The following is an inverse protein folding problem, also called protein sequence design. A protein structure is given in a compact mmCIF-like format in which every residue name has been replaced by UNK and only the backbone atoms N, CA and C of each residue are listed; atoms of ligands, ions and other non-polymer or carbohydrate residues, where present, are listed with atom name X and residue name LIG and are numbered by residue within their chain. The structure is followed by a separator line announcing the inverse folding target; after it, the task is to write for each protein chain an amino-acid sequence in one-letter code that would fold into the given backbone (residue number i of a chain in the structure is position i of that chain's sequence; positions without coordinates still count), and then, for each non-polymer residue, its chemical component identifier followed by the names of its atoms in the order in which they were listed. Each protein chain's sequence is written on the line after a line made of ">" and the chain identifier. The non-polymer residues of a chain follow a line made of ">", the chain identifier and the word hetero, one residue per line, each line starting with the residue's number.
data_IF_741704178552
#
_entry.id   IF_741704178552
#
_cell.length_a   1.000
_cell.length_b   1.000
_cell.length_c   1.000
_cell.angle_alpha   90.00
_cell.angle_beta   90.00
_cell.angle_gamma   90.00
#
_symmetry.space_group_name_H-M   'P 1'
#
loop_
_entity.id
_entity.type
_entity.pdbx_description
1 polymer ?
#
# COMPACT_ATOMS: atom_id res chain seq x y z
N UNK A 1 -13.39 9.97 0.30
CA UNK A 1 -12.57 10.71 0.63
C UNK A 1 -12.72 9.97 1.94
N UNK A 2 -12.31 8.51 2.59
CA UNK A 2 -12.56 8.13 3.58
C UNK A 2 -12.23 9.03 5.15
N UNK A 3 -13.09 9.44 6.39
CA UNK A 3 -13.06 10.19 7.36
C UNK A 3 -12.22 9.36 7.91
N UNK A 4 -10.95 10.75 8.10
CA UNK A 4 -9.74 10.57 9.61
C UNK A 4 -9.71 11.03 10.39
N UNK A 5 -10.89 11.67 10.35
CA UNK A 5 -11.03 12.99 11.58
C UNK A 5 -11.15 12.21 12.76
N UNK A 6 -12.32 10.96 12.58
CA UNK A 6 -12.39 10.63 14.07
C UNK A 6 -11.13 9.89 15.06
N UNK A 7 -9.83 9.22 14.18
CA UNK A 7 -8.87 8.88 14.40
C UNK A 7 -7.56 10.11 14.95
N UNK A 8 -7.52 9.66 16.33
CA UNK A 8 -6.23 10.31 17.12
C UNK A 8 -4.76 10.20 16.07
N UNK A 9 -4.05 11.03 16.10
CA UNK A 9 -2.36 10.47 15.84
C UNK A 9 -1.88 9.93 16.90
N UNK A 10 -0.55 8.96 17.18
CA UNK A 10 -0.28 8.53 17.76
C UNK A 10 0.38 9.75 18.15
N UNK A 11 1.58 10.43 18.14
CA UNK A 11 1.54 11.94 18.30
C UNK A 11 1.27 12.54 19.86
N UNK A 12 -0.29 13.04 19.11
CA UNK A 12 -0.99 13.63 20.26
C UNK A 12 -1.59 12.67 21.33
N UNK A 13 -1.45 11.25 21.83
CA UNK A 13 -1.64 10.55 22.88
C UNK A 13 -0.25 10.12 23.27
N UNK A 14 0.60 10.34 22.65
CA UNK A 14 2.18 10.20 23.45
C UNK A 14 1.87 11.57 24.30
N UNK A 15 1.81 12.45 23.59
CA UNK A 15 1.78 13.87 24.26
C UNK A 15 0.87 13.85 25.54
N UNK A 16 -0.60 13.37 25.64
CA UNK A 16 -1.32 13.08 26.33
C UNK A 16 -0.70 12.32 28.10
N UNK A 17 0.03 11.41 27.20
CA UNK A 17 0.83 10.34 27.87
C UNK A 17 1.98 11.52 28.83
N UNK A 18 2.81 12.13 28.21
CA UNK A 18 3.55 12.81 28.80
C UNK A 18 3.13 14.09 29.30
N UNK A 19 1.62 14.71 29.36
CA UNK A 19 1.09 15.70 30.05
C UNK A 19 1.36 14.84 31.56
N UNK A 20 0.31 14.00 31.15
CA UNK A 20 0.12 13.48 32.60
C UNK A 20 0.75 13.03 33.52
N UNK A 21 1.99 12.33 33.17
CA UNK A 21 3.42 11.19 33.74
C UNK A 21 4.33 11.98 33.76
N UNK A 22 4.75 13.28 33.17
CA UNK A 22 5.81 13.81 32.95
C UNK A 22 7.12 12.78 32.64
N UNK A 23 7.93 12.60 34.05
CA UNK A 23 8.90 11.47 33.78
C UNK A 23 8.33 10.08 34.15
N UNK A 24 7.20 10.08 34.88
CA UNK A 24 6.82 8.95 35.52
C UNK A 24 6.10 7.70 34.60
N UNK A 25 7.29 7.45 33.68
CA UNK A 25 6.58 6.11 32.72
C UNK A 25 7.58 5.79 31.75
N UNK A 26 8.06 4.58 31.61
CA UNK A 26 8.79 4.42 30.43
C UNK A 26 8.09 3.14 29.30
N UNK A 27 8.31 3.31 28.01
CA UNK A 27 8.19 2.93 27.09
C UNK A 27 9.45 2.04 26.46
N UNK A 28 8.85 0.80 25.89
CA UNK A 28 10.07 -0.18 25.53
C UNK A 28 9.35 -1.12 24.27
N UNK A 29 9.56 -0.96 23.38
CA UNK A 29 9.39 -1.97 22.01
C UNK A 29 10.11 -2.17 21.51
N UNK A 30 9.93 -3.65 21.42
CA UNK A 30 10.67 -5.16 21.10
C UNK A 30 10.01 -5.29 19.68
N UNK A 31 11.10 -6.45 18.30
CA UNK A 31 10.82 -6.50 17.42
C UNK A 31 11.14 -7.63 17.58
N UNK A 32 10.42 -8.62 16.98
CA UNK A 32 9.81 -10.18 16.44
C UNK A 32 10.33 -10.10 14.76
N UNK A 33 10.96 -11.21 13.93
CA UNK A 33 11.17 -11.08 12.79
C UNK A 33 10.62 -12.35 12.28
N UNK A 34 9.33 -12.77 11.93
CA UNK A 34 9.04 -14.36 11.24
C UNK A 34 8.80 -14.52 9.55
N UNK A 35 9.48 -14.76 8.73
CA UNK A 35 9.86 -14.75 7.30
C UNK A 35 10.28 -13.44 6.55
N UNK A 36 8.60 -12.61 6.36
CA UNK A 36 8.57 -11.87 5.88
C UNK A 36 7.66 -10.65 6.68
N UNK A 37 7.15 -11.19 8.19
CA UNK A 37 6.65 -9.92 8.57
C UNK A 37 7.44 -10.17 9.77
N UNK A 38 7.70 -8.54 9.91
CA UNK A 38 7.80 -8.03 12.10
C UNK A 38 6.49 -7.61 12.81
N UNK A 39 6.96 -8.22 13.96
CA UNK A 39 5.70 -7.88 14.91
C UNK A 39 6.91 -7.08 15.82
N UNK A 40 5.99 -5.82 16.09
CA UNK A 40 6.47 -4.71 17.47
C UNK A 40 5.86 -5.40 18.50
N UNK A 41 5.86 -4.86 19.38
CA UNK A 41 5.16 -5.19 20.82
C UNK A 41 5.79 -3.85 21.93
N UNK A 42 4.56 -3.03 21.95
CA UNK A 42 4.83 -1.98 22.85
C UNK A 42 4.49 -1.99 24.49
N UNK A 43 5.52 -2.22 25.07
CA UNK A 43 5.25 -1.70 26.52
C UNK A 43 4.91 -0.69 27.06
N UNK A 44 4.11 -0.22 28.01
CA UNK A 44 3.85 1.10 28.57
C UNK A 44 3.66 0.70 29.81
N UNK A 45 4.85 1.04 31.18
CA UNK A 45 4.45 1.23 32.50
C UNK A 45 4.55 2.67 32.86
N UNK A 46 3.78 3.16 33.46
CA UNK A 46 2.85 4.11 34.78
C UNK A 46 3.44 3.93 35.84
N UNK A 47 4.28 4.71 36.47
CA UNK A 47 4.52 4.25 38.08
C UNK A 47 3.71 5.33 38.32
N UNK A 48 3.48 5.58 39.76
CA UNK A 48 2.25 5.75 40.32
C UNK A 48 2.80 5.58 42.19
N UNK A 49 2.02 6.16 42.69
CA UNK A 49 2.22 6.35 44.49
C UNK A 49 1.73 4.82 45.01
N UNK A 50 1.10 4.23 44.32
CA UNK A 50 0.29 3.14 44.78
C UNK A 50 0.84 1.76 43.97
N UNK A 51 1.92 2.18 43.11
CA UNK A 51 2.47 0.81 42.31
C UNK A 51 2.86 1.38 40.55
N UNK A 52 3.30 0.04 40.09
CA UNK A 52 3.10 0.13 38.47
C UNK A 52 1.99 -0.38 37.81
N UNK A 53 1.44 0.07 36.84
CA UNK A 53 0.34 -0.12 35.33
C UNK A 53 0.90 -0.30 34.38
N UNK A 54 0.77 -1.26 33.89
CA UNK A 54 1.52 -1.84 32.74
C UNK A 54 0.60 -2.03 31.62
N UNK A 55 0.56 -1.39 30.01
CA UNK A 55 -0.30 -1.52 28.71
C UNK A 55 0.69 -2.21 27.95
N UNK A 56 0.33 -3.27 27.60
CA UNK A 56 1.06 -3.94 26.21
C UNK A 56 -0.15 -4.48 24.94
N UNK A 57 0.56 -4.12 23.96
CA UNK A 57 0.32 -4.33 23.00
C UNK A 57 0.87 -4.55 21.63
N UNK A 58 0.69 -5.05 20.44
CA UNK A 58 1.24 -5.35 19.49
C UNK A 58 0.85 -5.69 18.11
N UNK A 59 1.84 -4.73 17.08
CA UNK A 59 1.32 -5.12 15.75
C UNK A 59 1.96 -5.56 14.84
N UNK A 60 1.48 -5.85 14.03
CA UNK A 60 2.86 -6.73 12.68
C UNK A 60 2.37 -6.19 11.37
N UNK A 61 3.94 -5.57 10.37
CA UNK A 61 3.74 -4.75 8.91
C UNK A 61 4.20 -6.36 8.41
N UNK A 62 4.24 -6.18 7.46
CA UNK A 62 4.58 -7.18 6.16
C UNK A 62 6.16 -6.71 4.93
N UNK A 63 6.97 -6.74 5.24
CA UNK A 63 8.06 -6.51 4.53
C UNK A 63 9.57 -6.50 5.71
N UNK A 64 10.49 -6.35 5.03
CA UNK A 64 12.09 -6.61 5.80
C UNK A 64 12.91 -5.67 6.38
N UNK A 65 11.92 -4.07 5.77
CA UNK A 65 13.20 -2.82 5.67
C UNK A 65 13.15 -2.22 7.10
N UNK A 66 13.72 -1.31 7.17
CA UNK A 66 13.71 -0.23 8.30
C UNK A 66 12.58 0.63 8.02
N UNK A 67 12.08 0.99 7.34
CA UNK A 67 10.73 1.70 7.18
C UNK A 67 9.33 0.91 7.75
N UNK A 68 9.41 -0.68 7.27
CA UNK A 68 8.69 -1.59 7.85
C UNK A 68 8.32 -1.62 9.22
N UNK A 69 9.68 -1.70 10.08
CA UNK A 69 9.69 -1.82 11.55
C UNK A 69 9.59 -0.23 11.94
N UNK A 70 9.37 0.72 11.24
CA UNK A 70 9.36 1.70 12.00
C UNK A 70 7.62 1.83 12.20
N UNK A 71 7.26 1.40 11.13
CA UNK A 71 5.92 1.56 10.68
C UNK A 71 5.01 0.49 12.03
N UNK A 72 5.76 -0.55 11.83
CA UNK A 72 4.75 -1.50 13.16
C UNK A 72 5.23 -1.23 14.46
N UNK A 73 6.36 -0.57 14.83
CA UNK A 73 6.69 0.37 15.68
C UNK A 73 5.58 1.36 16.42
N UNK A 74 5.14 2.36 15.38
CA UNK A 74 4.03 3.21 15.38
C UNK A 74 3.20 2.63 16.04
N UNK A 75 2.29 1.78 15.29
CA UNK A 75 1.26 1.14 15.31
C UNK A 75 1.33 0.53 16.73
N UNK A 76 1.94 -0.27 17.22
CA UNK A 76 2.14 -0.88 18.29
C UNK A 76 2.16 -0.05 19.68
N UNK A 77 2.68 1.41 19.47
CA UNK A 77 2.73 2.35 20.47
C UNK A 77 1.58 3.00 20.52
N UNK A 78 0.61 3.05 19.15
CA UNK A 78 -0.59 3.94 19.16
C UNK A 78 -1.58 2.69 20.08
N UNK A 79 -1.27 1.68 19.63
CA UNK A 79 -2.47 0.73 20.11
C UNK A 79 -2.39 0.33 21.95
N UNK A 80 -0.87 0.63 22.21
CA UNK A 80 -0.50 0.34 23.71
C UNK A 80 -1.24 1.70 24.40
N UNK A 81 -0.94 2.93 23.77
CA UNK A 81 -1.55 4.38 24.46
C UNK A 81 -3.08 4.56 24.32
N UNK A 82 -3.87 3.72 23.57
CA UNK A 82 -5.45 3.10 23.61
C UNK A 82 -5.32 2.71 24.76
N UNK A 83 -5.07 1.82 25.23
CA UNK A 83 -5.10 0.99 26.28
C UNK A 83 -4.84 1.87 27.56
N UNK A 84 -3.72 2.16 27.36
CA UNK A 84 -3.20 3.55 28.68
C UNK A 84 -4.44 4.37 28.86
N UNK A 85 -5.77 4.66 27.83
CA UNK A 85 -6.43 5.52 28.15
C UNK A 85 -6.45 6.66 26.96
N UNK A 86 -5.07 6.37 26.30
CA UNK A 86 -5.02 8.15 25.51
C UNK A 86 -5.82 7.80 24.34
N UNK A 87 -7.09 7.38 24.38
CA UNK A 87 -7.94 6.91 23.49
C UNK A 87 -9.02 8.07 23.54
N UNK A 88 -9.99 8.68 22.69
CA UNK A 88 -11.38 9.91 22.62
C UNK A 88 -11.70 10.13 23.81
N UNK A 89 -11.50 9.34 24.66
CA UNK A 89 -12.21 9.89 26.42
C UNK A 89 -11.56 11.20 26.84
N UNK A 90 -10.08 11.12 26.58
CA UNK A 90 -9.35 11.82 27.31
C UNK A 90 -9.45 13.36 25.87
N UNK A 91 -9.65 12.93 24.93
CA UNK A 91 -9.90 14.11 23.97
C UNK A 91 -11.09 14.65 23.73
N UNK A 92 -12.13 14.05 24.03
CA UNK A 92 -13.67 14.31 24.25
C UNK A 92 -14.12 13.94 23.04
N UNK A 93 -13.85 12.97 22.27
CA UNK A 93 -13.98 12.23 21.17
C UNK A 93 -14.28 10.25 21.54
N UNK A 94 -14.96 9.99 20.72
CA UNK A 94 -15.13 8.56 20.97
C UNK A 94 -13.92 7.91 19.99
N UNK A 95 -12.91 7.75 20.17
CA UNK A 95 -11.96 7.69 19.08
C UNK A 95 -11.46 5.87 19.35
N UNK A 96 -11.74 5.45 17.95
CA UNK A 96 -11.37 4.12 18.16
C UNK A 96 -9.83 3.88 18.33
N UNK A 97 -9.83 2.07 19.17
CA UNK A 97 -8.46 1.96 19.71
C UNK A 97 -7.70 2.12 18.02
N UNK A 98 -7.55 1.57 17.34
CA UNK A 98 -6.94 2.21 15.83
C UNK A 98 -6.09 3.82 15.80
N UNK A 99 -5.27 4.14 15.55
CA UNK A 99 -4.33 5.09 15.48
C UNK A 99 -4.76 5.76 13.81
N UNK A 100 -4.52 7.32 13.99
CA UNK A 100 -4.96 7.62 12.63
C UNK A 100 -3.71 7.20 11.82
N UNK A 101 -2.50 6.86 11.95
CA UNK A 101 -1.56 6.86 11.12
C UNK A 101 -1.44 4.82 10.55
N UNK A 102 -2.25 4.05 11.51
CA UNK A 102 -2.75 2.96 11.21
C UNK A 102 -3.68 2.49 9.87
N UNK A 103 -4.99 3.52 10.45
CA UNK A 103 -6.28 3.33 9.58
C UNK A 103 -5.99 4.44 8.00
N UNK A 104 -4.62 5.17 8.34
CA UNK A 104 -3.93 5.43 6.85
C UNK A 104 -3.26 4.57 6.46
N UNK A 105 -2.55 3.75 6.66
CA UNK A 105 -1.67 2.69 6.27
C UNK A 105 -2.63 1.72 5.71
N UNK A 106 -3.65 1.01 6.00
CA UNK A 106 -4.55 0.07 5.69
C UNK A 106 -5.50 0.75 4.66
N UNK A 107 -5.96 2.11 4.39
CA UNK A 107 -6.56 2.49 3.30
C UNK A 107 -5.58 2.83 2.13
N UNK A 108 -4.31 3.13 2.49
CA UNK A 108 -3.14 3.28 1.22
C UNK A 108 -2.54 1.72 0.73
N UNK A 109 -3.02 0.90 1.90
CA UNK A 109 -2.58 -0.57 1.49
C UNK A 109 -3.25 -0.90 0.42
N UNK A 110 -5.01 -0.28 0.51
CA UNK A 110 -6.22 -0.88 -0.43
C UNK A 110 -6.22 0.14 -1.74
N UNK A 111 -5.37 0.97 -1.75
CA UNK A 111 -5.30 1.51 -3.10
C UNK A 111 -4.87 0.71 -3.68
N UNK A 112 -5.57 0.62 -5.20
CA UNK A 112 -4.92 -0.10 -6.49
C UNK A 112 -3.67 0.91 -6.96
N UNK A 113 -2.48 -0.56 -6.71
CA UNK A 113 -0.98 0.22 -6.84
C UNK A 113 -1.18 0.61 -8.55
N UNK A 114 -1.27 1.44 -9.17
CA UNK A 114 -0.56 1.98 -10.42
C UNK A 114 0.53 1.52 -11.51
N UNK A 115 0.10 0.97 -12.31
CA UNK A 115 1.00 0.45 -13.15
C UNK A 115 1.92 1.52 -13.22
N UNK A 116 3.37 1.34 -12.98
CA UNK A 116 4.84 2.14 -13.13
C UNK A 116 5.03 2.73 -14.95
N UNK A 117 5.59 3.94 -15.08
CA UNK A 117 6.02 4.21 -16.33
C UNK A 117 7.17 3.11 -17.38
N UNK A 118 8.00 2.48 -16.29
CA UNK A 118 8.52 1.77 -17.40
C UNK A 118 7.76 0.52 -17.53
N UNK A 119 6.58 0.09 -16.71
CA UNK A 119 6.15 -1.22 -16.86
C UNK A 119 5.12 -0.62 -18.18
N UNK A 120 4.49 -0.11 -18.17
CA UNK A 120 3.47 1.04 -19.64
C UNK A 120 4.63 1.03 -20.47
N UNK A 121 5.58 1.17 -20.87
CA UNK A 121 6.49 1.66 -21.88
C UNK A 121 6.85 0.04 -22.25
N UNK A 122 6.89 -0.95 -21.39
CA UNK A 122 7.37 -2.28 -21.67
C UNK A 122 6.34 -2.82 -22.49
N UNK A 123 4.77 -3.10 -21.91
CA UNK A 123 3.84 -3.58 -22.31
C UNK A 123 3.77 -2.76 -24.31
N UNK A 124 3.68 -1.75 -24.33
CA UNK A 124 3.54 -0.88 -25.19
C UNK A 124 4.62 -1.56 -26.16
N UNK A 125 5.87 -2.31 -26.35
CA UNK A 125 7.04 -1.94 -26.98
C UNK A 125 6.63 -3.68 -27.59
N UNK A 126 6.66 -4.92 -26.08
CA UNK A 126 6.29 -5.77 -26.64
C UNK A 126 4.87 -5.95 -27.33
N UNK A 127 3.72 -5.12 -27.18
CA UNK A 127 2.28 -5.04 -27.88
C UNK A 127 2.86 -4.94 -29.44
N UNK A 128 3.92 -3.81 -29.30
CA UNK A 128 3.94 -3.45 -30.96
C UNK A 128 4.74 -4.72 -31.65
N UNK A 129 5.76 -4.98 -30.97
CA UNK A 129 6.51 -6.50 -31.39
C UNK A 129 5.57 -7.56 -31.85
N UNK A 130 5.01 -8.08 -30.70
CA UNK A 130 4.06 -8.60 -30.90
C UNK A 130 3.10 -8.63 -32.49
N UNK A 131 2.04 -7.54 -33.12
CA UNK A 131 1.49 -7.32 -33.75
C UNK A 131 2.61 -7.31 -34.88
N UNK A 132 3.38 -6.36 -34.94
CA UNK A 132 4.75 -6.76 -36.50
C UNK A 132 4.74 -8.36 -36.73
N UNK A 133 5.49 -8.81 -35.34
CA UNK A 133 5.64 -10.85 -35.77
C UNK A 133 4.30 -11.23 -36.04
N UNK A 134 3.51 -11.03 -35.58
CA UNK A 134 2.20 -11.98 -36.05
C UNK A 134 1.17 -11.12 -37.45
N UNK A 135 1.59 -10.18 -37.72
CA UNK A 135 0.89 -9.95 -38.84
C UNK A 135 -0.59 -9.76 -38.42
N UNK A 136 -1.09 -10.08 -39.49
CA UNK A 136 -2.66 -9.86 -39.79
C UNK A 136 -3.08 -11.80 -39.13
N UNK A 137 -2.29 -12.09 -38.17
CA UNK A 137 -3.00 -13.36 -37.06
C UNK A 137 -2.90 -12.78 -36.02
N UNK A 138 -2.44 -11.84 -35.87
CA UNK A 138 -2.72 -10.64 -34.49
C UNK A 138 -4.14 -10.35 -34.02
N UNK A 139 -4.94 -10.45 -34.73
CA UNK A 139 -6.86 -10.69 -34.37
C UNK A 139 -6.72 -11.94 -33.87
N UNK A 140 -6.69 -13.12 -34.50
CA UNK A 140 -6.72 -14.65 -34.17
C UNK A 140 -6.26 -14.45 -32.52
N UNK A 141 -4.93 -14.21 -32.38
CA UNK A 141 -4.12 -14.35 -31.44
C UNK A 141 -5.10 -12.86 -30.48
N UNK A 142 -5.26 -12.36 -30.44
CA UNK A 142 -6.31 -11.04 -29.53
C UNK A 142 -7.26 -11.94 -29.10
N UNK A 143 -7.92 -12.67 -30.20
CA UNK A 143 -9.29 -13.34 -29.54
C UNK A 143 -8.84 -14.41 -28.58
N UNK A 144 -7.73 -15.29 -29.16
CA UNK A 144 -7.51 -16.59 -28.13
C UNK A 144 -7.26 -15.95 -26.27
N UNK A 145 -6.79 -14.62 -26.00
CA UNK A 145 -6.78 -14.18 -24.56
C UNK A 145 -7.70 -13.71 -24.34
N UNK A 146 -7.68 -13.79 -22.70
CA UNK A 146 -8.71 -12.57 -21.83
C UNK A 146 -8.45 -11.44 -21.61
N UNK A 147 -7.10 -10.79 -22.16
CA UNK A 147 -6.67 -9.48 -22.10
C UNK A 147 -6.62 -8.97 -23.75
N UNK A 148 -7.39 -8.02 -23.86
CA UNK A 148 -7.56 -7.44 -25.28
C UNK A 148 -6.47 -6.11 -25.49
N UNK A 149 -5.77 -6.79 -26.84
CA UNK A 149 -4.80 -5.28 -27.17
C UNK A 149 -5.91 -4.46 -28.75
N UNK A 150 -5.64 -3.62 -28.57
CA UNK A 150 -6.17 -2.54 -29.94
C UNK A 150 -5.02 -1.84 -30.22
N UNK A 151 -4.51 -1.90 -31.43
CA UNK A 151 -3.30 -1.52 -32.06
C UNK A 151 -3.32 -1.08 -33.38
N UNK A 152 -3.46 0.38 -33.09
CA UNK A 152 -3.75 1.21 -34.34
C UNK A 152 -2.53 2.07 -35.10
N UNK A 153 -2.51 1.71 -36.63
CA UNK A 153 -1.13 1.95 -36.96
C UNK A 153 -1.68 3.50 -37.60
N UNK A 154 -0.74 4.71 -37.22
CA UNK A 154 -1.12 6.39 -37.88
C UNK A 154 -0.53 6.04 -38.91
N UNK A 155 -0.78 7.51 -39.51
CA UNK A 155 -0.23 7.73 -40.92
C UNK A 155 1.37 8.18 -41.03
N UNK A 156 1.92 8.27 -40.09
CA UNK A 156 3.47 8.36 -39.71
C UNK A 156 4.15 6.99 -39.70
N UNK A 157 3.13 5.83 -39.59
CA UNK A 157 4.45 4.75 -39.10
C UNK A 157 4.51 4.44 -38.05
N UNK A 158 3.91 5.17 -37.43
CA UNK A 158 3.73 4.43 -35.83
C UNK A 158 2.48 4.08 -35.00
N UNK A 159 2.26 3.65 -34.11
CA UNK A 159 1.39 2.90 -33.75
C UNK A 159 1.25 3.49 -32.00
N UNK A 160 -0.16 3.62 -32.14
CA UNK A 160 -0.67 3.89 -31.39
C UNK A 160 -1.33 2.02 -30.27
N UNK A 161 -1.14 2.12 -29.51
CA UNK A 161 -1.95 0.86 -28.01
C UNK A 161 -2.72 1.14 -27.21
N UNK A 162 -4.01 0.50 -27.05
CA UNK A 162 -5.08 0.46 -26.40
C UNK A 162 -5.16 -1.05 -25.63
N UNK A 163 -5.34 -1.23 -24.43
CA UNK A 163 -6.02 -2.44 -23.36
C UNK A 163 -6.81 -2.29 -22.94
N UNK A 164 -7.50 -3.38 -23.21
CA UNK A 164 -8.68 -4.20 -22.41
C UNK A 164 -9.36 -3.30 -23.50
N UNK A 165 -11.10 -3.83 -22.77
CA UNK A 165 -12.32 -3.10 -23.32
C UNK A 165 -12.47 -1.56 -22.96
N UNK A 166 -11.68 -1.27 -22.06
CA UNK A 166 -11.82 0.18 -21.75
C UNK A 166 -11.12 1.31 -22.68
N UNK A 167 -10.51 0.49 -23.55
CA UNK A 167 -9.65 1.42 -24.36
C UNK A 167 -8.41 2.09 -23.57
N UNK A 168 -8.06 1.32 -23.32
CA UNK A 168 -6.74 2.62 -22.11
C UNK A 168 -5.47 2.78 -23.25
N UNK A 169 -5.56 3.86 -23.41
CA UNK A 169 -3.73 4.53 -24.01
C UNK A 169 -3.29 3.67 -23.71
N UNK A 170 -1.60 3.95 -23.93
CA UNK A 170 -0.64 3.19 -23.27
C UNK A 170 0.43 3.97 -23.98
N UNK A 171 0.10 5.02 -24.74
CA UNK A 171 0.76 6.52 -25.32
C UNK A 171 1.17 7.84 -24.75
N UNK A 172 2.09 7.92 -24.71
CA UNK A 172 1.73 8.81 -23.87
C UNK A 172 1.86 9.73 -22.16
N UNK A 173 1.22 10.49 -21.79
CA UNK A 173 0.90 11.06 -20.21
C UNK A 173 -0.05 10.27 -20.13
N UNK A 174 -1.07 10.37 -20.70
CA UNK A 174 -2.80 9.99 -20.02
C UNK A 174 -3.00 8.61 -20.11
N UNK A 175 -1.69 7.60 -19.34
CA UNK A 175 -2.14 6.70 -18.64
C UNK A 175 -1.79 6.63 -16.96
N UNK A 176 -1.35 7.24 -16.72
CA UNK A 176 -1.63 7.97 -15.02
C UNK A 176 -2.82 7.37 -14.17
N UNK A 177 -2.82 5.99 -13.56
CA UNK A 177 -3.40 5.92 -12.67
C UNK A 177 -4.58 4.75 -13.33
N UNK A 178 -4.62 4.80 -14.20
CA UNK A 178 -5.79 3.93 -15.05
C UNK A 178 -5.47 2.69 -15.44
N UNK A 179 -4.34 2.05 -15.21
CA UNK A 179 -4.50 0.83 -15.41
C UNK A 179 -3.19 0.08 -13.81
N UNK A 180 -3.84 -0.49 -13.34
CA UNK A 180 -3.37 -1.35 -12.29
C UNK A 180 -2.23 -2.42 -12.05
N UNK A 181 -1.28 -2.46 -11.12
CA UNK A 181 -0.06 -3.05 -11.55
C UNK A 181 -0.45 -5.03 -11.80
N UNK A 182 -1.55 -5.21 -11.19
CA UNK A 182 -1.80 -6.87 -11.30
C UNK A 182 -2.16 -7.13 -12.68
N UNK A 183 -3.24 -6.02 -13.39
CA UNK A 183 -3.44 -6.14 -14.76
C UNK A 183 -2.41 -5.60 -15.78
N UNK A 184 -1.25 -5.02 -15.39
CA UNK A 184 -0.02 -4.82 -15.94
C UNK A 184 0.59 -5.90 -16.40
N UNK A 185 1.02 -7.03 -14.90
CA UNK A 185 1.81 -7.83 -14.52
C UNK A 185 1.06 -9.00 -15.81
N UNK A 186 -0.29 -9.21 -15.46
CA UNK A 186 -0.89 -10.05 -16.88
C UNK A 186 -0.84 -9.43 -18.08
N UNK A 187 -0.62 -8.31 -18.40
CA UNK A 187 -0.14 -8.06 -19.94
C UNK A 187 0.84 -8.32 -19.82
N UNK A 188 2.03 -8.30 -19.33
CA UNK A 188 3.52 -8.63 -19.13
C UNK A 188 3.57 -10.20 -19.50
N UNK A 189 3.10 -10.98 -18.81
CA UNK A 189 3.26 -12.25 -18.93
C UNK A 189 1.97 -13.02 -19.84
N UNK A 190 1.40 -12.32 -20.59
CA UNK A 190 0.64 -12.70 -21.82
C UNK A 190 1.65 -13.06 -22.81
N UNK A 191 1.98 -11.42 -23.16
CA UNK A 191 2.84 -10.29 -24.07
C UNK A 191 4.20 -11.72 -24.18
N UNK A 192 4.52 -12.06 -23.13
CA UNK A 192 5.89 -12.94 -22.67
C UNK A 192 5.69 -14.43 -23.38
N UNK A 193 4.42 -15.04 -23.20
CA UNK A 193 4.44 -16.26 -23.91
C UNK A 193 4.22 -15.97 -25.56
N UNK A 194 3.84 -15.31 -26.06
CA UNK A 194 3.92 -14.41 -27.55
C UNK A 194 4.96 -14.47 -27.96
N UNK A 195 6.12 -13.91 -27.81
CA UNK A 195 7.29 -13.41 -28.14
C UNK A 195 8.37 -14.40 -27.78
N UNK A 196 8.07 -15.66 -27.26
CA UNK A 196 9.31 -16.57 -26.62
C UNK A 196 9.09 -17.60 -27.71
N UNK A 197 7.97 -18.01 -28.65
CA UNK A 197 7.93 -18.96 -29.83
C UNK A 197 7.94 -18.48 -31.12
#
# INVERSE_FOLDING_TARGET
>A
MKNLENYIEVKDRLRGLQKDHQNNYSIIITHEVAGETIMATCKITIFTDNGERQFIDSATEVGKNRKTQEKASTHALGRALSLADYQGTKFGQNAPIASREEMQSFYDSQKPTTASAPQIKYIRSMAIQAYRDYGGKFDEFNNSVDLKFDIQENEKGGYSVFLGTDKIAVDGKDYKGKLDMQNAKKYIETLKKITSV
#
